data_IF_938410703106
#
_entry.id   IF_938410703106
#
_cell.length_a   1.000
_cell.length_b   1.000
_cell.length_c   1.000
_cell.angle_alpha   90.00
_cell.angle_beta   90.00
_cell.angle_gamma   90.00
#
_symmetry.space_group_name_H-M   'P 1'
#
loop_
_entity.id
_entity.type
_entity.pdbx_description
1 polymer ?
#
# COMPACT_ATOMS: atom_id res chain seq x y z
N UNK A 1 7.61 2.67 -20.83
CA UNK A 1 7.99 1.28 -21.93
C UNK A 1 8.18 0.34 -20.64
N UNK A 2 6.63 -0.30 -20.71
CA UNK A 2 6.53 -1.51 -19.86
C UNK A 2 5.31 -2.64 -20.25
N UNK A 3 6.09 -3.50 -21.06
CA UNK A 3 5.17 -4.49 -21.13
C UNK A 3 5.58 -4.98 -22.24
N UNK A 4 7.29 -6.48 -21.53
CA UNK A 4 7.94 -7.25 -22.06
C UNK A 4 7.16 -8.48 -21.55
N UNK A 5 5.81 -9.25 -22.21
CA UNK A 5 5.48 -10.63 -21.87
C UNK A 5 6.84 -11.29 -22.13
N UNK A 6 6.97 -12.12 -21.05
CA UNK A 6 8.36 -13.56 -21.36
C UNK A 6 7.38 -14.30 -21.37
N UNK A 7 7.88 -15.13 -22.04
CA UNK A 7 7.63 -16.38 -22.27
C UNK A 7 8.41 -17.62 -21.47
N UNK A 8 7.38 -18.29 -20.33
CA UNK A 8 8.74 -19.03 -19.93
C UNK A 8 7.89 -20.74 -20.38
N UNK A 9 9.04 -21.55 -20.41
CA UNK A 9 8.84 -22.94 -20.41
C UNK A 9 8.97 -23.83 -18.88
N UNK A 10 7.75 -24.59 -18.48
CA UNK A 10 7.85 -25.04 -17.20
C UNK A 10 7.75 -27.04 -17.66
N UNK A 11 8.57 -27.72 -16.58
CA UNK A 11 8.18 -29.14 -16.94
C UNK A 11 7.52 -29.04 -15.57
N UNK A 12 6.19 -30.06 -15.51
CA UNK A 12 5.35 -30.25 -14.61
C UNK A 12 5.60 -31.96 -14.54
N UNK A 13 5.32 -32.23 -13.55
CA UNK A 13 4.59 -33.75 -13.55
C UNK A 13 3.22 -34.45 -14.11
N UNK A 14 3.14 -35.65 -14.35
CA UNK A 14 2.33 -36.05 -15.46
C UNK A 14 0.73 -35.34 -14.23
N UNK A 15 0.99 -35.70 -13.04
CA UNK A 15 -0.17 -35.42 -12.26
C UNK A 15 -0.55 -33.69 -12.02
N UNK A 16 0.72 -33.12 -11.57
CA UNK A 16 0.53 -31.63 -12.07
C UNK A 16 -0.29 -31.05 -13.35
N UNK A 17 0.25 -31.60 -14.38
CA UNK A 17 -0.22 -31.41 -15.75
C UNK A 17 -1.91 -31.94 -15.56
N UNK A 18 -2.18 -33.03 -15.39
CA UNK A 18 -3.27 -33.38 -15.38
C UNK A 18 -4.12 -32.91 -14.80
N UNK A 19 -3.77 -32.46 -13.07
CA UNK A 19 -4.59 -31.03 -12.79
C UNK A 19 -4.75 -29.68 -13.58
N UNK A 20 -3.53 -29.59 -14.31
CA UNK A 20 -3.68 -28.31 -14.82
C UNK A 20 -4.70 -28.40 -15.73
N UNK A 21 -4.65 -29.37 -16.51
CA UNK A 21 -5.76 -29.42 -17.91
C UNK A 21 -7.21 -29.35 -17.05
N UNK A 22 -7.81 -29.69 -15.95
CA UNK A 22 -8.89 -29.43 -15.30
C UNK A 22 -9.55 -28.61 -14.47
N UNK A 23 -8.74 -27.73 -14.68
CA UNK A 23 -9.24 -26.44 -14.34
C UNK A 23 -9.89 -25.56 -15.35
N UNK A 24 -11.39 -25.66 -15.39
CA UNK A 24 -11.69 -24.33 -16.07
C UNK A 24 -12.95 -23.08 -15.31
N UNK A 25 -11.42 -22.50 -14.87
CA UNK A 25 -12.57 -21.15 -14.38
C UNK A 25 -12.47 -20.11 -15.68
N UNK A 26 -13.10 -18.94 -15.35
CA UNK A 26 -12.81 -17.68 -15.77
C UNK A 26 -12.61 -17.81 -16.97
N UNK A 27 -13.20 -18.73 -18.13
CA UNK A 27 -13.22 -19.31 -19.62
C UNK A 27 -11.77 -19.40 -20.08
N UNK A 28 -10.73 -19.92 -19.01
CA UNK A 28 -9.21 -19.65 -19.34
C UNK A 28 -9.26 -21.35 -20.26
N UNK A 29 -8.82 -21.22 -21.49
CA UNK A 29 -8.98 -22.21 -22.44
C UNK A 29 -7.50 -23.04 -22.78
N UNK A 30 -6.78 -21.83 -22.77
CA UNK A 30 -5.69 -22.39 -23.33
C UNK A 30 -4.36 -22.77 -21.97
N UNK A 31 -3.57 -23.52 -21.90
CA UNK A 31 -2.51 -24.29 -21.27
C UNK A 31 -1.89 -22.63 -20.24
N UNK A 32 -1.66 -21.69 -20.77
CA UNK A 32 -0.78 -20.25 -20.89
C UNK A 32 -2.08 -19.72 -20.13
N UNK A 33 -3.17 -19.62 -20.24
CA UNK A 33 -4.61 -18.97 -19.43
C UNK A 33 -4.58 -20.13 -18.17
N UNK A 34 -4.82 -21.22 -18.18
CA UNK A 34 -4.54 -21.72 -16.97
C UNK A 34 -3.80 -21.68 -16.40
N UNK A 35 -2.21 -21.38 -16.39
CA UNK A 35 -1.76 -21.32 -15.32
C UNK A 35 -1.44 -19.95 -14.56
N UNK A 36 -1.67 -18.76 -15.77
CA UNK A 36 -1.95 -17.17 -15.45
C UNK A 36 -3.28 -17.53 -13.91
N UNK A 37 -4.16 -18.42 -14.31
CA UNK A 37 -5.43 -18.36 -13.27
C UNK A 37 -4.57 -19.30 -11.82
N UNK A 38 -4.04 -19.82 -12.29
CA UNK A 38 -3.06 -21.17 -11.05
C UNK A 38 -2.56 -19.82 -10.43
N UNK A 39 -2.00 -19.27 -10.92
CA UNK A 39 -0.92 -17.50 -10.32
C UNK A 39 -1.65 -16.96 -9.47
N UNK A 40 -2.66 -16.35 -10.22
CA UNK A 40 -4.11 -15.43 -9.52
C UNK A 40 -4.69 -16.47 -8.37
N UNK A 41 -4.99 -17.51 -8.46
CA UNK A 41 -5.54 -18.26 -7.24
C UNK A 41 -4.27 -18.44 -6.41
N UNK A 42 -3.17 -18.57 -6.52
CA UNK A 42 -1.89 -19.02 -5.25
C UNK A 42 -1.38 -17.95 -4.99
N UNK A 43 -1.73 -15.83 -5.47
CA UNK A 43 -1.73 -14.98 -4.78
C UNK A 43 -2.87 -14.76 -4.44
N UNK A 44 -3.80 -15.58 -4.47
CA UNK A 44 -5.29 -15.11 -3.58
C UNK A 44 -5.26 -16.01 -2.17
N UNK A 45 -4.95 -16.95 -2.96
CA UNK A 45 -4.38 -18.29 -1.41
C UNK A 45 -3.38 -18.25 -0.04
N UNK A 46 -2.33 -17.76 -0.99
CA UNK A 46 -1.38 -17.18 -0.26
C UNK A 46 -1.70 -15.66 0.61
N UNK A 47 -2.19 -15.53 1.34
CA UNK A 47 -2.75 -14.69 2.24
C UNK A 47 -1.78 -13.57 2.13
N UNK A 48 -2.03 -11.97 2.77
CA UNK A 48 -1.82 -10.67 3.21
C UNK A 48 -0.38 -10.61 3.82
N UNK A 49 0.09 -12.33 4.32
CA UNK A 49 1.08 -12.07 5.54
C UNK A 49 2.39 -11.11 4.93
N UNK A 50 2.54 -11.24 3.45
CA UNK A 50 4.17 -9.93 3.50
C UNK A 50 3.57 -8.60 2.92
N UNK A 51 3.99 -8.22 4.02
CA UNK A 51 3.59 -6.54 4.01
C UNK A 51 4.04 -5.94 2.30
N UNK A 52 4.84 -6.40 1.77
CA UNK A 52 4.75 -5.38 0.10
C UNK A 52 3.19 -5.68 -0.39
N UNK A 53 3.06 -7.48 0.15
CA UNK A 53 1.25 -7.73 -1.18
C UNK A 53 0.43 -6.91 -0.64
N UNK A 54 0.88 -6.81 1.16
CA UNK A 54 -0.44 -5.46 1.88
C UNK A 54 -0.07 -4.36 1.20
N UNK A 55 0.86 -3.64 1.18
CA UNK A 55 1.31 -2.62 0.33
C UNK A 55 0.77 -1.90 -0.82
N UNK A 56 1.06 -3.13 -1.66
CA UNK A 56 0.72 -3.07 -3.15
C UNK A 56 -0.83 -3.09 -3.20
N UNK A 57 -1.87 -4.21 -2.53
CA UNK A 57 -3.06 -4.18 -2.75
C UNK A 57 -3.53 -3.04 -1.82
N UNK A 58 -3.20 -1.94 -0.65
CA UNK A 58 -3.84 -0.72 -0.69
C UNK A 58 -3.08 0.11 -1.62
N UNK A 59 -2.22 0.09 -2.32
CA UNK A 59 -1.93 1.79 -3.21
C UNK A 59 -2.36 1.07 -3.96
N UNK A 60 -2.95 0.04 -4.81
CA UNK A 60 -3.45 -0.22 -5.99
C UNK A 60 -5.55 0.38 -5.40
N UNK A 61 -5.87 0.13 -4.40
CA UNK A 61 -7.41 1.06 -3.97
C UNK A 61 -6.80 2.24 -3.84
N UNK A 62 -5.74 2.69 -3.44
CA UNK A 62 -6.10 4.26 -3.18
C UNK A 62 -5.26 4.99 -4.74
N UNK A 63 -4.67 4.41 -5.66
CA UNK A 63 -4.05 4.87 -6.94
C UNK A 63 -4.75 5.33 -7.99
N UNK A 64 -6.28 5.74 -7.49
CA UNK A 64 -7.24 6.37 -8.79
C UNK A 64 -7.47 7.69 -7.55
N UNK A 65 -7.55 7.78 -7.01
CA UNK A 65 -7.81 8.80 -5.91
C UNK A 65 -5.71 9.98 -5.84
N UNK A 66 -5.10 8.79 -5.61
CA UNK A 66 -3.44 9.53 -5.87
C UNK A 66 -3.19 10.36 -7.05
N UNK A 67 -4.11 9.27 -8.33
CA UNK A 67 -3.29 9.92 -9.53
C UNK A 67 -4.44 11.28 -9.84
N UNK A 68 -5.94 11.18 -9.46
CA UNK A 68 -6.72 12.68 -9.30
C UNK A 68 -5.92 13.64 -8.27
N UNK A 69 -5.09 13.23 -7.49
CA UNK A 69 -4.67 14.56 -7.29
C UNK A 69 -3.59 14.98 -7.20
N UNK A 70 -2.83 14.39 -8.10
CA UNK A 70 -1.25 14.67 -8.69
C UNK A 70 -1.75 15.86 -9.89
N UNK A 71 -2.62 15.56 -10.68
CA UNK A 71 -3.52 16.23 -11.54
C UNK A 71 -3.68 17.67 -11.07
N UNK A 72 -4.17 18.09 -9.58
CA UNK A 72 -4.34 19.34 -9.01
C UNK A 72 -3.03 20.51 -9.11
N UNK A 73 -4.05 21.31 -9.40
CA UNK A 73 -2.77 22.67 -9.61
C UNK A 73 -2.07 23.08 -8.55
N UNK A 74 -2.60 22.84 -6.87
CA UNK A 74 -1.94 23.15 -5.91
C UNK A 74 -1.95 21.39 -5.07
N UNK A 75 -1.16 21.12 -4.07
CA UNK A 75 -0.99 20.22 -3.49
C UNK A 75 -0.49 20.75 -2.29
N UNK A 76 -1.22 20.15 -1.10
CA UNK A 76 -1.14 19.91 0.37
C UNK A 76 -0.19 19.17 1.24
N UNK A 77 1.28 19.47 1.46
CA UNK A 77 1.94 18.06 2.15
C UNK A 77 1.40 17.29 3.02
N UNK A 78 -0.17 17.95 3.79
CA UNK A 78 -0.88 17.49 4.73
C UNK A 78 -1.81 16.13 4.31
N UNK A 79 -2.26 16.61 2.80
CA UNK A 79 -3.02 15.36 1.68
C UNK A 79 -2.46 14.68 1.35
N UNK A 80 -1.24 14.50 0.98
CA UNK A 80 -0.05 13.74 0.81
C UNK A 80 0.61 12.77 1.89
N UNK A 81 0.77 12.89 3.00
CA UNK A 81 0.91 13.02 4.18
C UNK A 81 0.06 11.68 4.51
N UNK A 82 -1.30 12.06 4.63
CA UNK A 82 -2.46 11.25 4.85
C UNK A 82 -2.42 10.34 3.71
N UNK A 83 -2.71 10.59 2.34
CA UNK A 83 -2.54 9.08 1.88
C UNK A 83 -1.70 7.90 1.53
N UNK A 84 -0.34 8.90 2.33
CA UNK A 84 0.90 7.94 2.34
C UNK A 84 0.10 6.73 3.69
N UNK A 85 0.14 7.48 4.76
CA UNK A 85 -0.39 6.94 6.10
C UNK A 85 -1.48 5.37 5.77
N UNK A 86 -2.64 5.95 5.01
CA UNK A 86 -3.62 5.07 4.36
C UNK A 86 -3.37 3.79 4.29
N UNK A 87 -2.15 3.98 3.09
CA UNK A 87 -1.22 2.76 2.38
C UNK A 87 -0.87 1.91 3.22
N UNK A 88 0.01 2.79 3.82
CA UNK A 88 1.09 2.24 4.96
C UNK A 88 0.67 1.39 6.17
N UNK A 89 -0.46 2.23 6.54
CA UNK A 89 -0.99 1.76 7.82
C UNK A 89 -2.18 0.37 7.65
N UNK A 90 -2.98 0.71 6.32
CA UNK A 90 -3.59 -0.65 6.48
C UNK A 90 -2.65 -1.79 6.08
N UNK A 91 -1.07 -1.31 4.77
CA UNK A 91 -0.11 -2.20 5.03
C UNK A 91 -0.04 -3.30 6.13
N UNK A 92 0.47 -2.31 7.42
CA UNK A 92 0.80 -2.91 8.24
C UNK A 92 0.05 -3.82 9.21
N UNK A 93 -1.44 -3.23 9.20
CA UNK A 93 -2.60 -3.95 9.77
C UNK A 93 -3.06 -5.43 9.35
N UNK A 94 -2.79 -5.30 7.94
CA UNK A 94 -3.08 -6.41 6.99
C UNK A 94 -2.10 -7.78 7.34
N UNK A 95 -0.53 -7.22 7.15
CA UNK A 95 0.86 -8.15 7.57
C UNK A 95 0.66 -8.69 8.81
N UNK A 96 -0.05 -7.98 9.77
CA UNK A 96 -0.27 -8.34 11.38
C UNK A 96 -1.33 -8.91 11.81
N UNK A 97 -2.35 -9.42 10.48
CA UNK A 97 -3.85 -10.37 10.88
C UNK A 97 -3.69 -11.54 11.95
N UNK A 98 -3.00 -12.18 11.66
CA UNK A 98 -2.55 -13.57 12.35
C UNK A 98 -1.52 -13.31 13.39
N UNK A 99 -0.90 -12.58 13.44
CA UNK A 99 0.15 -12.16 14.72
C UNK A 99 -0.46 -12.41 16.41
N UNK A 100 0.35 -13.09 16.65
CA UNK A 100 -0.41 -13.22 18.40
C UNK A 100 1.27 -13.12 19.00
N UNK A 101 1.43 -12.16 19.76
CA UNK A 101 0.82 -11.10 20.18
C UNK A 101 0.62 -9.91 18.83
N UNK A 102 -0.07 -9.63 18.98
CA UNK A 102 -0.32 -8.46 17.83
C UNK A 102 -0.12 -6.99 17.75
N UNK A 103 0.15 -6.38 19.04
CA UNK A 103 0.08 -4.78 19.52
C UNK A 103 1.83 -4.60 19.22
N UNK A 104 2.87 -5.35 19.69
CA UNK A 104 3.96 -5.66 19.07
C UNK A 104 4.17 -5.51 18.12
N UNK A 105 3.65 -6.88 17.24
CA UNK A 105 4.10 -6.57 15.80
C UNK A 105 3.62 -5.54 15.29
N UNK A 106 2.36 -4.96 15.39
CA UNK A 106 1.64 -4.06 14.50
C UNK A 106 2.45 -2.32 14.77
N UNK A 107 3.42 -2.28 16.46
CA UNK A 107 3.80 -1.10 16.54
C UNK A 107 5.05 -1.13 15.90
N UNK A 108 6.00 -2.14 15.57
CA UNK A 108 7.05 -2.19 15.03
C UNK A 108 6.91 -2.11 13.70
N UNK A 109 5.93 -2.86 12.71
CA UNK A 109 5.72 -2.50 11.55
C UNK A 109 5.35 -1.23 11.01
N UNK A 110 4.17 -0.54 12.42
CA UNK A 110 3.46 0.44 11.76
C UNK A 110 4.38 1.74 11.82
N UNK A 111 5.55 1.72 13.20
CA UNK A 111 6.51 2.61 13.49
C UNK A 111 6.99 3.55 12.23
N UNK A 112 7.67 3.04 10.93
CA UNK A 112 8.26 3.90 9.83
C UNK A 112 6.97 5.21 8.99
N UNK A 113 6.45 4.35 8.81
CA UNK A 113 5.30 4.64 8.60
C UNK A 113 4.88 6.20 9.31
N UNK A 114 4.46 6.28 10.75
CA UNK A 114 3.96 6.93 11.31
C UNK A 114 4.96 8.15 11.48
N UNK A 115 6.35 7.50 11.64
CA UNK A 115 7.90 8.18 12.05
C UNK A 115 7.24 9.46 10.34
N UNK A 116 7.74 8.53 9.22
CA UNK A 116 7.69 9.36 8.23
C UNK A 116 6.22 10.80 8.11
N UNK A 117 4.88 10.30 8.59
CA UNK A 117 3.99 10.77 9.01
C UNK A 117 4.46 12.44 9.75
N UNK A 118 4.57 11.74 10.94
CA UNK A 118 5.25 12.63 11.94
C UNK A 118 6.40 13.77 11.01
N UNK A 119 7.22 13.46 10.48
CA UNK A 119 7.99 14.37 9.96
C UNK A 119 7.63 15.53 9.22
N UNK A 120 6.55 14.93 8.04
CA UNK A 120 5.51 15.72 7.47
C UNK A 120 5.06 16.93 8.41
N UNK A 121 4.33 16.07 9.18
CA UNK A 121 3.04 17.32 9.98
C UNK A 121 4.41 18.02 10.79
N UNK A 122 6.11 17.73 11.04
CA UNK A 122 6.63 18.75 11.92
C UNK A 122 7.09 19.78 10.93
N UNK A 123 7.05 19.14 9.61
CA UNK A 123 7.93 20.14 8.34
C UNK A 123 6.84 21.44 8.11
N UNK A 124 4.97 21.05 8.24
CA UNK A 124 4.13 21.87 8.62
C UNK A 124 4.02 22.89 9.62
N UNK A 125 4.55 22.22 10.26
CA UNK A 125 4.42 23.15 11.75
C UNK A 125 5.38 24.00 12.36
N UNK A 126 6.58 23.40 11.49
CA UNK A 126 8.18 24.87 11.24
C UNK A 126 8.33 25.41 10.54
N UNK A 127 8.00 24.97 9.39
CA UNK A 127 8.27 25.83 8.30
C UNK A 127 7.75 27.25 8.17
N UNK A 128 8.09 28.31 7.67
CA UNK A 128 7.31 29.59 7.37
C UNK A 128 6.32 29.53 6.84
N UNK A 129 6.96 29.23 5.27
CA UNK A 129 5.76 28.61 4.31
C UNK A 129 5.33 27.36 3.93
N UNK A 130 4.60 26.39 4.83
CA UNK A 130 4.66 25.24 4.54
C UNK A 130 3.88 25.08 2.99
N UNK A 131 3.78 24.05 2.44
CA UNK A 131 3.24 23.74 1.24
C UNK A 131 1.87 23.22 1.98
N UNK A 132 0.84 24.20 1.81
CA UNK A 132 -0.69 23.82 2.18
C UNK A 132 -1.59 24.40 1.12
N UNK A 133 -3.06 23.90 1.01
CA UNK A 133 -3.78 24.66 0.42
C UNK A 133 -4.23 25.95 1.61
N UNK A 134 -4.85 25.52 2.05
CA UNK A 134 -5.07 26.12 3.51
C UNK A 134 -4.01 26.83 4.50
N UNK A 135 -4.08 28.12 4.42
CA UNK A 135 -2.75 28.66 5.19
C UNK A 135 -3.54 28.05 6.92
N UNK A 136 -4.49 28.38 7.50
CA UNK A 136 -5.15 28.52 8.49
C UNK A 136 -4.79 27.15 9.22
N UNK A 137 -4.83 25.95 8.34
CA UNK A 137 -4.30 24.97 9.40
C UNK A 137 -2.72 24.81 9.52
N UNK A 138 -2.09 25.64 8.69
CA UNK A 138 -0.49 26.24 9.01
C UNK A 138 -0.47 26.71 10.72
N UNK A 139 -1.12 27.54 10.93
CA UNK A 139 -0.89 28.03 11.84
C UNK A 139 -1.86 27.34 13.38
N UNK A 140 -2.58 26.69 13.07
CA UNK A 140 -3.21 25.55 14.12
C UNK A 140 -2.28 24.47 14.07
N UNK A 141 -1.48 23.98 13.38
CA UNK A 141 -0.68 23.24 13.77
C UNK A 141 0.68 23.69 14.56
N UNK A 142 0.86 25.25 14.31
CA UNK A 142 1.91 26.06 14.97
C UNK A 142 1.61 25.89 16.76
N UNK A 143 0.54 26.77 16.79
CA UNK A 143 -0.10 26.65 18.10
C UNK A 143 -0.13 26.03 18.67
N UNK A 144 -0.91 24.97 17.77
CA UNK A 144 -0.93 23.01 18.75
C UNK A 144 0.85 22.75 19.22
N UNK A 145 1.76 22.76 18.74
CA UNK A 145 3.08 22.85 19.08
C UNK A 145 3.38 23.80 19.63
N UNK A 146 3.55 24.68 19.65
CA UNK A 146 3.87 25.78 21.13
C UNK A 146 3.35 25.38 22.42
N UNK A 147 1.75 25.05 22.71
CA UNK A 147 1.66 24.68 23.19
C UNK A 147 1.90 23.33 24.09
N UNK A 148 2.57 22.33 23.43
CA UNK A 148 2.55 20.94 23.61
C UNK A 148 4.00 21.65 24.31
N UNK A 149 5.16 22.31 23.71
CA UNK A 149 6.23 22.93 24.36
C UNK A 149 6.45 23.25 25.58
N UNK A 150 5.33 24.14 26.05
CA UNK A 150 5.28 25.16 26.80
C UNK A 150 4.71 24.20 28.05
N UNK A 151 4.20 23.10 28.54
CA UNK A 151 4.37 22.23 29.11
C UNK A 151 5.05 21.37 29.73
#
# INVERSE_FOLDING_TARGET
>A
MLNKTQSISARLSSEDYTYLMSIDRNGAVTQSEKVRELIAMARESVGVESFARAYLASAETMLPTKARYVDENQRSLLVEALLEMVVEGAAAIQACADEEPLAPALEQKALPAIETFLEKILLVAVQKDPRLIDPGAAQTLQQRLKDLLQR
#
